data_IF_159878218756
#
_entry.id   IF_159878218756
#
_cell.length_a   1.000
_cell.length_b   1.000
_cell.length_c   1.000
_cell.angle_alpha   90.00
_cell.angle_beta   90.00
_cell.angle_gamma   90.00
#
_symmetry.space_group_name_H-M   'P 1'
#
loop_
_entity.id
_entity.type
_entity.pdbx_description
1 polymer ?
#
# COMPACT_ATOMS: atom_id res chain seq x y z
N UNK A 1 7.47 -8.49 -12.45
CA UNK A 1 6.44 -7.70 -12.32
C UNK A 1 5.36 -7.73 -10.66
N UNK A 2 5.18 -6.48 -10.76
CA UNK A 2 4.88 -6.47 -9.55
C UNK A 2 2.70 -6.43 -9.90
N UNK A 3 1.55 -7.58 -9.26
CA UNK A 3 0.65 -6.76 -9.14
C UNK A 3 0.08 -6.71 -8.53
N UNK A 4 0.14 -5.46 -7.61
CA UNK A 4 -1.27 -5.36 -6.88
C UNK A 4 -2.64 -5.24 -6.69
N UNK A 5 -3.34 -5.62 -5.85
CA UNK A 5 -4.53 -5.26 -5.77
C UNK A 5 -5.50 -4.17 -4.80
N UNK A 6 -6.21 -3.41 -5.34
CA UNK A 6 -7.13 -2.42 -4.50
C UNK A 6 -7.00 -2.99 -3.25
N UNK A 7 -7.42 -2.15 -1.82
CA UNK A 7 -7.53 -2.87 -0.94
C UNK A 7 -8.81 -1.90 -0.19
N UNK A 8 -9.94 -2.57 0.04
CA UNK A 8 -11.01 -2.05 0.27
C UNK A 8 -12.17 -2.75 1.61
N UNK A 9 -11.83 -2.24 2.89
CA UNK A 9 -12.86 -2.81 3.80
C UNK A 9 -12.06 -4.40 4.09
N UNK A 10 -10.71 -4.56 3.95
CA UNK A 10 -9.88 -5.35 4.47
C UNK A 10 -10.07 -6.61 3.42
N UNK A 11 -10.55 -6.17 2.25
CA UNK A 11 -10.47 -7.32 1.09
C UNK A 11 -9.70 -6.68 -0.11
N UNK A 12 -9.34 -7.38 -1.28
CA UNK A 12 -8.70 -6.95 -1.80
C UNK A 12 -9.44 -7.69 -3.10
N UNK A 13 -9.79 -6.37 -4.44
CA UNK A 13 -10.43 -5.69 -5.11
C UNK A 13 -9.47 -5.38 -6.39
N UNK A 14 -10.40 -5.77 -7.62
CA UNK A 14 -9.82 -5.04 -8.75
C UNK A 14 -10.51 -4.01 -9.21
N UNK A 15 -10.20 -2.77 -9.57
CA UNK A 15 -10.75 -1.66 -10.45
C UNK A 15 -12.23 -1.95 -11.14
N UNK A 16 -13.23 -1.31 -11.25
CA UNK A 16 -14.27 -1.70 -11.69
C UNK A 16 -14.42 -1.64 -13.44
N UNK A 17 -14.26 -2.56 -14.10
CA UNK A 17 -14.24 -2.66 -15.42
C UNK A 17 -12.91 -3.19 -15.71
N UNK A 18 -12.25 -4.02 -14.87
CA UNK A 18 -11.14 -4.62 -14.59
C UNK A 18 -9.87 -3.83 -15.46
N UNK A 19 -9.76 -2.20 -15.69
CA UNK A 19 -8.71 -1.74 -16.69
C UNK A 19 -7.65 -1.77 -15.17
N UNK A 20 -6.40 -1.71 -16.12
CA UNK A 20 -4.79 -1.40 -15.52
C UNK A 20 -4.09 -0.73 -16.03
N UNK A 21 -3.08 0.01 -15.64
CA UNK A 21 -1.95 0.85 -16.24
C UNK A 21 -0.67 0.57 -15.87
N UNK A 22 0.41 0.18 -16.34
CA UNK A 22 2.20 -0.21 -16.16
C UNK A 22 2.92 1.15 -15.71
N UNK A 23 3.34 0.70 -14.51
CA UNK A 23 4.32 1.53 -14.27
C UNK A 23 5.71 0.56 -14.61
N UNK A 24 6.82 1.85 -15.23
CA UNK A 24 7.91 1.14 -16.01
C UNK A 24 9.21 1.42 -15.24
N UNK A 25 10.18 0.41 -15.30
CA UNK A 25 11.48 0.86 -14.66
C UNK A 25 12.12 1.64 -15.56
N UNK A 26 12.45 2.94 -14.60
CA UNK A 26 12.86 4.07 -15.60
C UNK A 26 14.62 3.83 -15.81
N UNK A 27 14.90 2.84 -15.51
CA UNK A 27 16.57 2.10 -15.56
C UNK A 27 16.46 1.47 -16.98
N UNK A 28 15.49 0.53 -17.43
CA UNK A 28 15.24 -0.33 -18.51
C UNK A 28 14.02 -0.49 -19.45
N UNK A 29 13.41 0.28 -18.63
CA UNK A 29 11.60 0.10 -19.67
C UNK A 29 11.10 -0.78 -19.61
N UNK A 30 11.20 -1.69 -18.70
CA UNK A 30 10.43 -2.97 -18.23
C UNK A 30 9.10 -2.33 -17.20
N UNK A 31 7.83 -3.36 -17.90
CA UNK A 31 7.30 -3.30 -16.68
C UNK A 31 7.58 -3.64 -15.22
N UNK A 32 7.70 -2.80 -14.17
CA UNK A 32 7.80 -3.45 -13.01
C UNK A 32 6.49 -3.72 -12.52
N UNK A 33 5.30 -2.54 -12.31
CA UNK A 33 4.11 -3.00 -12.05
C UNK A 33 2.85 -2.94 -12.61
N UNK A 34 1.89 -3.30 -12.99
CA UNK A 34 0.83 -3.72 -13.29
C UNK A 34 -0.47 -3.46 -12.34
N UNK A 35 -0.20 -2.17 -12.03
CA UNK A 35 -1.57 -1.67 -10.84
C UNK A 35 -3.29 -1.45 -11.53
N UNK A 36 -3.96 -1.96 -10.53
CA UNK A 36 -5.74 -1.33 -11.00
C UNK A 36 -5.77 -0.06 -11.49
N UNK A 37 -6.45 0.46 -12.31
CA UNK A 37 -6.88 1.76 -13.20
C UNK A 37 -8.07 2.07 -12.26
N UNK A 38 -8.05 1.91 -10.69
CA UNK A 38 -9.58 2.62 -10.34
C UNK A 38 -10.49 4.01 -10.80
N UNK A 39 -11.61 3.96 -10.40
CA UNK A 39 -12.40 4.19 -11.26
C UNK A 39 -13.23 5.45 -10.09
N UNK A 40 -13.70 6.76 -10.24
CA UNK A 40 -13.93 7.60 -8.65
C UNK A 40 -14.91 6.86 -8.48
N UNK A 41 -15.70 5.87 -8.83
CA UNK A 41 -16.78 5.06 -8.09
C UNK A 41 -16.02 3.90 -7.24
N UNK A 42 -14.79 3.25 -7.67
CA UNK A 42 -13.97 2.62 -6.61
C UNK A 42 -13.10 3.62 -5.48
N UNK A 43 -13.16 5.29 -5.76
CA UNK A 43 -12.55 5.59 -4.68
C UNK A 43 -13.55 5.95 -3.71
N UNK A 44 -14.91 6.15 -4.33
CA UNK A 44 -16.30 6.60 -3.23
C UNK A 44 -16.50 5.20 -2.31
N UNK A 45 -16.42 4.22 -3.11
CA UNK A 45 -16.59 2.68 -2.43
C UNK A 45 -15.51 2.61 -1.44
N UNK A 46 -14.28 3.05 -1.58
CA UNK A 46 -13.32 3.38 -0.54
C UNK A 46 -13.63 4.11 0.42
N UNK A 47 -13.84 5.20 0.69
CA UNK A 47 -14.25 5.71 1.32
C UNK A 47 -15.60 5.66 2.63
N UNK A 48 -16.24 5.00 1.54
CA UNK A 48 -17.71 4.37 2.15
C UNK A 48 -17.22 3.40 3.27
N UNK A 49 -16.11 2.13 2.85
CA UNK A 49 -16.15 1.19 3.44
C UNK A 49 -14.52 1.80 4.80
N UNK A 50 -13.89 2.78 4.58
CA UNK A 50 -13.87 3.80 5.45
C UNK A 50 -14.38 4.24 6.94
N UNK A 51 -15.87 5.35 6.33
CA UNK A 51 -16.36 5.50 6.88
C UNK A 51 -17.41 4.54 8.00
N UNK A 52 -17.91 2.88 7.15
CA UNK A 52 -18.18 2.21 7.77
C UNK A 52 -17.06 1.61 9.14
N UNK A 53 -16.53 1.87 8.67
CA UNK A 53 -15.29 1.08 9.86
C UNK A 53 -14.81 2.57 11.09
N UNK A 54 -14.90 3.21 10.87
CA UNK A 54 -14.77 4.68 11.53
C UNK A 54 -15.32 4.33 13.12
N UNK A 55 -16.62 4.25 13.07
CA UNK A 55 -17.07 3.94 14.71
C UNK A 55 -16.44 2.91 15.29
N UNK A 56 -16.38 1.90 15.16
CA UNK A 56 -15.65 0.78 15.94
C UNK A 56 -14.03 1.42 16.16
N UNK A 57 -13.15 1.97 15.35
CA UNK A 57 -11.83 2.46 15.30
C UNK A 57 -12.22 3.52 16.45
N UNK A 58 -12.49 4.51 16.09
CA UNK A 58 -12.95 5.44 17.56
C UNK A 58 -13.39 4.87 18.80
N UNK A 59 -14.42 4.14 18.89
CA UNK A 59 -14.48 2.92 20.00
C UNK A 59 -13.39 2.52 21.30
N UNK A 60 -12.07 2.41 20.22
CA UNK A 60 -10.69 1.88 20.69
C UNK A 60 -10.42 3.15 21.91
N UNK A 61 -10.31 1.58 22.93
CA UNK A 61 -9.22 2.85 24.12
C UNK A 61 -7.79 3.29 23.53
N UNK A 62 -7.15 4.22 23.77
CA UNK A 62 -5.85 4.32 23.10
C UNK A 62 -4.60 3.33 23.30
N UNK A 63 -4.97 2.56 24.48
CA UNK A 63 -4.06 1.60 24.25
C UNK A 63 -4.42 0.63 23.61
N UNK A 64 -5.06 -0.02 23.56
CA UNK A 64 -5.87 -0.92 21.97
C UNK A 64 -5.17 -0.30 20.55
N UNK A 65 -5.65 0.91 19.97
CA UNK A 65 -5.01 1.59 19.14
C UNK A 65 -3.91 1.85 19.16
N UNK A 66 -2.82 1.92 20.45
CA UNK A 66 -1.36 1.32 19.94
C UNK A 66 -0.85 0.66 20.00
N UNK A 67 -1.34 -0.48 19.90
CA UNK A 67 -0.75 -2.21 20.26
C UNK A 67 -1.08 -2.33 18.51
N UNK A 68 -2.40 -1.54 17.93
CA UNK A 68 -2.98 -2.25 16.11
C UNK A 68 -1.67 -1.71 15.65
N UNK A 69 -1.65 -0.23 16.05
CA UNK A 69 -0.49 0.73 15.59
C UNK A 69 0.97 0.09 15.57
N UNK A 70 1.53 -0.37 16.78
CA UNK A 70 2.39 -1.22 16.69
C UNK A 70 2.72 -2.26 16.02
N UNK A 71 1.63 -3.15 15.92
CA UNK A 71 2.15 -4.51 15.26
C UNK A 71 1.86 -3.75 13.87
N UNK A 72 1.22 -3.14 13.31
CA UNK A 72 1.11 -2.18 11.99
C UNK A 72 3.06 -1.88 11.75
N UNK A 73 3.25 -1.07 12.35
CA UNK A 73 4.68 -1.01 11.88
C UNK A 73 5.44 -2.13 11.85
N UNK A 74 6.17 -3.38 12.70
CA UNK A 74 6.42 -4.42 13.13
C UNK A 74 6.13 -5.32 11.96
N UNK A 75 4.65 -5.20 11.28
CA UNK A 75 4.44 -5.63 10.28
C UNK A 75 5.37 -5.39 8.35
N UNK A 76 4.79 -3.89 8.79
CA UNK A 76 5.89 -3.16 7.59
C UNK A 76 7.26 -3.10 7.59
N UNK A 77 7.86 -3.09 8.79
CA UNK A 77 9.02 -3.66 8.78
C UNK A 77 9.82 -5.23 8.68
N UNK A 78 8.54 -6.00 8.25
CA UNK A 78 8.69 -7.34 8.61
C UNK A 78 8.90 -7.52 6.50
N UNK A 79 8.20 -6.88 5.74
CA UNK A 79 7.95 -6.80 4.69
C UNK A 79 9.08 -5.45 3.69
N UNK A 80 10.04 -5.28 4.70
CA UNK A 80 11.23 -3.93 4.25
C UNK A 80 11.51 -4.63 2.96
N UNK A 81 12.50 -5.55 2.79
CA UNK A 81 12.72 -6.05 1.29
C UNK A 81 12.38 -6.11 0.04
N UNK A 82 10.81 -6.62 0.30
CA UNK A 82 9.76 -6.68 -0.97
C UNK A 82 9.86 -5.10 -1.04
N UNK A 83 9.31 -4.17 0.05
CA UNK A 83 8.84 -2.47 -0.30
C UNK A 83 10.19 -2.13 -1.05
N UNK A 84 11.39 -2.15 -1.05
CA UNK A 84 12.72 -1.64 -1.11
C UNK A 84 13.35 -2.41 -2.90
N UNK A 85 12.41 -3.88 -2.81
CA UNK A 85 13.05 -4.24 -4.49
C UNK A 85 11.53 -3.18 -5.54
N UNK A 86 10.40 -3.44 -4.62
CA UNK A 86 9.21 -2.88 -5.65
C UNK A 86 9.50 -0.68 -5.54
N UNK A 87 10.04 -0.21 -4.78
CA UNK A 87 10.03 1.22 -4.92
C UNK A 87 11.54 1.10 -5.86
N UNK A 88 12.96 0.38 -5.60
CA UNK A 88 13.74 0.40 -6.56
C UNK A 88 13.31 0.25 -8.12
N UNK A 89 12.65 -0.87 -8.54
CA UNK A 89 12.11 -0.96 -9.93
C UNK A 89 10.98 -0.37 -10.36
N UNK A 90 10.31 0.68 -9.80
CA UNK A 90 9.54 1.79 -10.04
C UNK A 90 9.73 2.90 -10.10
N UNK A 91 11.11 3.53 -9.45
CA UNK A 91 11.86 4.62 -9.34
C UNK A 91 13.32 4.87 -9.74
N UNK A 92 13.98 3.51 -10.01
CA UNK A 92 15.04 3.31 -9.57
C UNK A 92 16.25 4.34 -8.67
N UNK A 93 15.14 4.48 -7.76
CA UNK A 93 16.31 4.56 -6.16
C UNK A 93 17.05 3.90 -5.72
N UNK A 94 18.09 4.26 -5.35
CA UNK A 94 19.22 3.27 -4.64
C UNK A 94 18.62 2.26 -3.94
N UNK A 95 19.10 1.22 -3.58
CA UNK A 95 18.78 -0.15 -2.40
C UNK A 95 18.59 1.10 -0.54
N UNK A 96 19.85 1.93 -0.48
CA UNK A 96 19.99 2.47 0.45
C UNK A 96 18.67 3.31 0.83
N UNK A 97 18.37 4.21 -0.27
CA UNK A 97 17.54 5.01 -0.10
C UNK A 97 16.11 4.49 0.29
N UNK A 98 15.36 3.46 -0.71
CA UNK A 98 14.52 2.35 -0.77
C UNK A 98 14.44 2.30 1.06
N UNK A 99 15.61 1.74 1.35
CA UNK A 99 15.29 0.47 2.53
C UNK A 99 15.39 2.20 4.03
N UNK A 100 16.00 3.06 3.47
CA UNK A 100 15.79 4.33 4.53
C UNK A 100 14.31 4.51 4.98
N UNK A 101 13.62 4.61 3.17
CA UNK A 101 11.83 5.23 4.12
C UNK A 101 11.47 4.19 4.48
N UNK A 102 11.55 2.60 4.02
CA UNK A 102 11.13 1.81 4.62
C UNK A 102 11.22 1.82 6.18
N UNK A 103 12.55 2.19 6.73
CA UNK A 103 12.58 1.78 8.03
C UNK A 103 11.94 3.18 8.95
N UNK A 104 11.87 4.46 8.27
CA UNK A 104 11.24 5.81 8.68
C UNK A 104 10.00 5.39 8.81
N UNK A 105 9.82 4.66 7.60
CA UNK A 105 7.86 4.78 7.61
C UNK A 105 7.18 3.58 8.98
N UNK A 106 8.54 2.88 8.83
CA UNK A 106 7.94 2.01 10.20
C UNK A 106 8.50 2.45 11.91
N UNK A 107 9.13 3.44 11.77
CA UNK A 107 9.12 4.20 12.99
C UNK A 107 8.33 5.44 13.48
N UNK A 108 7.51 5.90 12.80
CA UNK A 108 7.04 6.70 12.71
C UNK A 108 5.52 6.51 12.69
#
# INVERSE_FOLDING_TARGET
>A
MLQPSLLMGGQAATATGGASFDRHNPLDGQVATRAPAATPDDARAAVDAAAQAFPAWAALGPGERRALLMRASQVLAAKGEAITTAMAAETGASGLWAGFNVHLAADM
#
